data_IF_221061164428
#
_entry.id   IF_221061164428
#
_cell.length_a   1.000
_cell.length_b   1.000
_cell.length_c   1.000
_cell.angle_alpha   90.00
_cell.angle_beta   90.00
_cell.angle_gamma   90.00
#
_symmetry.space_group_name_H-M   'P 1'
#
loop_
_entity.id
_entity.type
_entity.pdbx_description
1 polymer ?
#
# COMPACT_ATOMS: atom_id res chain seq x y z
N UNK A 1 -20.26 -9.04 -7.84
CA UNK A 1 -18.85 -8.90 -7.84
C UNK A 1 -18.19 -7.32 -7.61
N UNK A 2 -18.91 -6.23 -7.65
CA UNK A 2 -17.99 -5.30 -7.45
C UNK A 2 -17.63 -4.76 -6.22
N UNK A 3 -18.52 -5.52 -5.01
CA UNK A 3 -18.28 -5.03 -3.89
C UNK A 3 -16.96 -5.69 -3.44
N UNK A 4 -16.83 -7.33 -3.80
CA UNK A 4 -15.74 -8.06 -3.53
C UNK A 4 -14.28 -7.01 -3.72
N UNK A 5 -14.56 -6.99 -4.99
CA UNK A 5 -13.06 -5.82 -5.55
C UNK A 5 -13.08 -4.51 -4.54
N UNK A 6 -13.91 -3.88 -4.44
CA UNK A 6 -13.38 -2.79 -3.60
C UNK A 6 -13.31 -3.39 -2.27
N UNK A 7 -13.51 -4.19 -1.47
CA UNK A 7 -13.08 -5.07 -0.49
C UNK A 7 -11.64 -5.27 -0.05
N UNK A 8 -11.46 -5.85 -1.24
CA UNK A 8 -9.79 -6.82 -1.71
C UNK A 8 -9.13 -5.40 -1.48
N UNK A 9 -9.42 -4.02 -2.67
CA UNK A 9 -8.44 -3.01 -2.43
C UNK A 9 -8.40 -2.12 -1.25
N UNK A 10 -9.23 -1.90 0.15
CA UNK A 10 -9.93 -1.49 1.09
C UNK A 10 -8.40 -2.26 1.86
N UNK A 11 -9.19 -3.67 2.05
CA UNK A 11 -7.94 -4.52 2.55
C UNK A 11 -6.71 -4.78 2.30
N UNK A 12 -5.99 -4.19 1.24
CA UNK A 12 -4.65 -4.13 0.96
C UNK A 12 -4.15 -3.06 1.38
N UNK A 13 -4.81 -2.06 1.02
CA UNK A 13 -4.06 -0.50 1.90
C UNK A 13 -4.27 -0.35 2.97
N UNK A 14 -5.55 -1.08 3.74
CA UNK A 14 -5.12 -0.92 4.88
C UNK A 14 -4.17 -1.97 5.23
N UNK A 15 -3.93 -3.04 4.87
CA UNK A 15 -2.76 -3.87 6.15
C UNK A 15 -1.94 -3.39 5.41
N UNK A 16 -1.20 -2.85 4.37
CA UNK A 16 0.36 -2.90 3.69
C UNK A 16 0.84 -2.15 4.81
N UNK A 17 0.46 -0.81 5.36
CA UNK A 17 1.18 0.29 6.32
C UNK A 17 1.58 -0.86 7.54
N UNK A 18 0.74 -1.54 7.79
CA UNK A 18 0.43 -2.07 9.13
C UNK A 18 1.67 -3.31 8.96
N UNK A 19 1.75 -4.45 7.56
CA UNK A 19 2.58 -5.54 7.50
C UNK A 19 3.96 -4.96 7.93
N UNK A 20 4.16 -6.27 9.04
CA UNK A 20 5.56 -7.04 9.41
C UNK A 20 5.43 -8.30 10.02
N UNK A 21 6.47 -8.90 10.06
CA UNK A 21 6.52 -10.21 10.43
C UNK A 21 7.97 -10.63 10.76
N UNK A 22 8.29 -11.40 11.07
CA UNK A 22 9.57 -12.73 12.20
C UNK A 22 9.84 -13.46 11.06
N UNK A 23 8.45 -13.85 10.48
CA UNK A 23 8.83 -14.97 9.44
C UNK A 23 9.64 -14.66 8.25
N UNK A 24 10.30 -13.45 7.76
CA UNK A 24 10.68 -13.04 7.18
C UNK A 24 12.69 -12.78 7.37
N UNK A 25 13.60 -12.83 6.67
CA UNK A 25 14.80 -12.03 6.59
C UNK A 25 14.75 -10.49 6.88
N UNK A 26 13.53 -9.95 5.88
CA UNK A 26 13.23 -8.63 6.22
C UNK A 26 12.40 -8.32 6.55
N UNK A 27 11.97 -7.92 7.91
CA UNK A 27 10.46 -8.45 8.69
C UNK A 27 9.58 -7.18 8.30
N UNK A 28 9.98 -6.33 7.45
CA UNK A 28 8.91 -5.17 6.68
C UNK A 28 8.76 -5.03 5.49
N UNK A 29 9.55 -5.24 4.80
CA UNK A 29 9.50 -4.70 3.22
C UNK A 29 9.24 -6.20 2.29
N UNK A 30 9.49 -7.84 3.07
CA UNK A 30 8.70 -8.48 2.36
C UNK A 30 7.50 -8.68 2.60
N UNK A 31 6.84 -8.65 3.96
CA UNK A 31 5.28 -8.60 4.31
C UNK A 31 4.59 -8.11 3.43
N UNK A 32 5.02 -6.43 3.50
CA UNK A 32 4.40 -5.51 2.52
C UNK A 32 4.18 -5.51 1.47
N UNK A 33 5.55 -6.17 1.16
CA UNK A 33 5.22 -6.00 -0.55
C UNK A 33 4.60 -7.52 -0.90
N UNK A 34 4.54 -8.61 -0.24
CA UNK A 34 3.52 -10.07 -0.31
C UNK A 34 2.03 -9.28 -0.22
N UNK A 35 1.75 -8.96 0.74
CA UNK A 35 0.16 -7.97 0.99
C UNK A 35 0.32 -7.38 -0.49
N UNK A 36 0.80 -6.20 -0.87
CA UNK A 36 0.10 -5.66 -2.24
C UNK A 36 0.44 -6.61 -3.13
N UNK A 37 1.40 -7.18 -3.68
CA UNK A 37 1.05 -8.27 -4.60
C UNK A 37 0.14 -9.20 -4.91
N UNK A 38 -0.28 -9.80 -3.79
CA UNK A 38 -1.44 -10.68 -3.57
C UNK A 38 -2.67 -9.86 -3.74
N UNK A 39 -3.07 -8.46 -2.67
CA UNK A 39 -4.08 -7.88 -2.75
C UNK A 39 -4.13 -7.61 -4.37
N UNK A 40 -3.24 -7.15 -5.04
CA UNK A 40 -3.66 -6.54 -6.30
C UNK A 40 -3.31 -8.19 -7.50
N UNK A 41 -3.06 -9.03 -6.93
CA UNK A 41 -2.89 -9.90 -8.08
C UNK A 41 -4.71 -10.63 -7.97
N UNK A 42 -5.22 -10.93 -6.69
CA UNK A 42 -6.36 -11.28 -6.48
C UNK A 42 -7.34 -10.49 -6.94
N UNK A 43 -7.32 -9.15 -6.66
CA UNK A 43 -8.31 -8.08 -7.02
C UNK A 43 -8.46 -8.13 -9.05
N UNK A 44 -6.99 -8.39 -9.53
CA UNK A 44 -6.77 -8.78 -11.06
C UNK A 44 -7.31 -9.76 -11.64
N UNK A 45 -7.68 -10.77 -10.58
CA UNK A 45 -7.75 -12.38 -11.14
C UNK A 45 -9.71 -11.96 -10.92
N UNK A 46 -9.76 -11.32 -9.83
CA UNK A 46 -11.63 -10.90 -9.39
C UNK A 46 -11.84 -10.22 -11.22
N UNK A 47 -11.49 -9.20 -11.23
CA UNK A 47 -11.71 -8.60 -12.46
C UNK A 47 -11.87 -9.06 -13.90
N UNK A 48 -10.62 -9.82 -13.72
CA UNK A 48 -10.57 -10.78 -15.38
C UNK A 48 -11.52 -11.55 -15.50
N UNK A 49 -12.04 -12.86 -14.58
CA UNK A 49 -13.12 -13.33 -14.13
C UNK A 49 -14.81 -12.65 -14.49
N UNK A 50 -14.85 -11.75 -13.88
CA UNK A 50 -15.80 -10.92 -14.30
C UNK A 50 -15.98 -10.43 -15.44
N UNK A 51 -14.60 -10.46 -16.03
CA UNK A 51 -14.81 -9.51 -17.25
C UNK A 51 -15.25 -10.76 -18.49
N UNK A 52 -14.76 -11.89 -18.19
CA UNK A 52 -14.74 -12.96 -19.21
C UNK A 52 -16.07 -13.46 -18.52
N UNK A 53 -16.65 -12.95 -17.80
CA UNK A 53 -18.71 -13.58 -17.61
C UNK A 53 -19.15 -12.78 -18.10
N UNK A 54 -18.81 -12.20 -19.19
CA UNK A 54 -19.69 -10.31 -19.91
C UNK A 54 -19.63 -9.62 -19.04
N UNK A 55 -19.11 -8.98 -18.34
CA UNK A 55 -18.39 -7.78 -18.13
C UNK A 55 -18.01 -6.87 -19.12
N UNK A 56 -18.15 -5.51 -19.25
CA UNK A 56 -17.24 -4.46 -20.03
C UNK A 56 -16.62 -3.45 -19.55
N UNK A 57 -15.37 -4.10 -19.84
CA UNK A 57 -14.22 -2.80 -19.24
C UNK A 57 -14.48 -1.51 -19.86
N UNK A 58 -14.93 -1.03 -18.56
CA UNK A 58 -14.87 0.84 -18.83
C UNK A 58 -13.17 1.42 -18.35
N UNK A 59 -12.49 1.77 -19.39
CA UNK A 59 -11.47 2.05 -18.67
C UNK A 59 -11.60 4.09 -18.90
N UNK A 60 -12.04 4.56 -17.85
CA UNK A 60 -11.75 6.04 -18.09
C UNK A 60 -10.37 6.78 -18.32
N UNK A 61 -9.47 7.38 -19.08
CA UNK A 61 -8.12 8.16 -18.70
C UNK A 61 -8.48 9.06 -17.99
N UNK A 62 -7.11 9.36 -16.94
CA UNK A 62 -6.87 9.89 -15.94
C UNK A 62 -5.40 10.82 -16.76
N UNK A 63 -5.45 12.04 -16.11
CA UNK A 63 -4.06 12.61 -16.51
C UNK A 63 -3.26 12.37 -15.97
N UNK A 64 -3.16 11.54 -15.18
CA UNK A 64 -2.08 10.22 -14.34
C UNK A 64 -1.73 9.36 -14.95
N UNK A 65 -2.66 8.94 -15.83
CA UNK A 65 -2.03 7.68 -16.05
C UNK A 65 -1.10 7.67 -17.02
N UNK A 66 -0.63 8.19 -18.12
CA UNK A 66 0.64 8.17 -18.94
C UNK A 66 1.90 8.37 -18.16
N UNK A 67 1.79 9.04 -17.20
CA UNK A 67 3.35 9.41 -16.49
C UNK A 67 3.68 8.59 -15.65
N UNK A 68 2.35 8.02 -14.82
CA UNK A 68 2.28 6.19 -14.36
C UNK A 68 3.06 5.24 -15.20
N UNK A 69 2.64 5.17 -16.50
CA UNK A 69 2.95 4.64 -17.00
C UNK A 69 4.32 4.22 -18.04
N UNK A 70 4.82 5.73 -18.03
CA UNK A 70 5.78 5.97 -18.12
C UNK A 70 7.22 5.66 -17.13
N UNK A 71 6.36 6.05 -15.59
CA UNK A 71 7.56 5.51 -14.86
C UNK A 71 7.54 4.03 -14.85
N UNK A 72 6.57 3.48 -14.87
CA UNK A 72 6.34 1.84 -14.83
C UNK A 72 7.40 1.44 -15.55
N UNK A 73 7.37 1.78 -17.12
CA UNK A 73 8.13 1.16 -18.29
C UNK A 73 9.55 1.79 -18.00
N UNK A 74 9.93 2.71 -17.43
CA UNK A 74 11.17 3.28 -17.05
C UNK A 74 11.54 2.35 -15.96
N UNK A 75 11.25 1.77 -14.93
CA UNK A 75 11.64 0.97 -14.04
C UNK A 75 11.71 -0.49 -14.43
N UNK A 76 10.82 -0.58 -15.57
CA UNK A 76 10.68 -2.21 -15.99
C UNK A 76 12.33 -2.55 -17.22
N UNK A 77 12.14 -1.19 -17.88
CA UNK A 77 13.41 -1.37 -18.38
C UNK A 77 14.77 -1.55 -17.67
N UNK A 78 14.68 -0.75 -17.04
CA UNK A 78 16.03 -0.43 -15.78
C UNK A 78 16.08 -1.71 -15.04
N UNK A 79 15.20 -1.96 -15.24
CA UNK A 79 15.29 -4.17 -14.30
C UNK A 79 15.94 -4.83 -15.08
N UNK A 80 14.95 -4.66 -16.38
CA UNK A 80 15.86 -5.86 -17.37
C UNK A 80 16.80 -5.27 -17.59
N UNK A 81 17.57 -3.89 -18.16
CA UNK A 81 19.08 -3.96 -18.64
C UNK A 81 19.92 -3.85 -17.44
N UNK A 82 19.60 -3.34 -16.06
CA UNK A 82 20.85 -3.59 -15.10
C UNK A 82 21.00 -4.75 -14.03
N UNK A 83 19.44 -5.68 -14.05
CA UNK A 83 20.06 -6.41 -13.04
C UNK A 83 21.04 -7.97 -13.52
N UNK A 84 21.49 -8.40 -13.56
CA UNK A 84 21.76 -9.73 -14.13
C UNK A 84 21.07 -11.26 -13.51
N UNK A 85 20.53 -10.84 -12.52
CA UNK A 85 19.57 -11.94 -11.16
C UNK A 85 18.20 -11.11 -12.18
N UNK A 86 17.38 -11.37 -13.11
CA UNK A 86 15.83 -11.22 -13.20
C UNK A 86 14.97 -11.73 -12.31
N UNK A 87 15.53 -12.98 -11.69
CA UNK A 87 14.51 -13.56 -10.54
C UNK A 87 14.38 -12.95 -9.67
N UNK A 88 15.71 -12.39 -9.25
CA UNK A 88 15.34 -10.73 -7.90
C UNK A 88 14.67 -9.79 -7.98
N UNK A 89 15.29 -9.33 -9.09
CA UNK A 89 14.58 -7.95 -9.29
C UNK A 89 12.73 -7.92 -9.63
N UNK A 90 12.30 -9.39 -10.21
CA UNK A 90 10.63 -9.34 -10.90
C UNK A 90 10.32 -9.99 -9.99
N UNK A 91 10.66 -11.24 -9.17
CA UNK A 91 9.91 -11.78 -8.16
C UNK A 91 10.36 -11.80 -6.30
N UNK A 92 11.73 -11.69 -6.21
CA UNK A 92 11.61 -11.37 -4.61
C UNK A 92 11.40 -9.91 -4.96
N UNK A 93 11.29 -9.73 -3.37
CA UNK A 93 11.17 -8.15 -3.26
C UNK A 93 11.58 -6.99 -3.67
N UNK A 94 11.64 -6.68 -5.01
CA UNK A 94 12.66 -5.74 -5.29
C UNK A 94 11.65 -4.08 -5.81
N UNK A 95 12.77 -3.13 -6.07
CA UNK A 95 12.46 -1.64 -6.46
C UNK A 95 10.82 -2.01 -7.65
N UNK A 96 11.29 -2.82 -8.41
CA UNK A 96 10.25 -3.04 -9.58
C UNK A 96 8.87 -3.41 -9.76
N UNK A 97 8.88 -4.62 -8.59
CA UNK A 97 8.08 -4.95 -7.80
C UNK A 97 6.59 -3.76 -7.50
N UNK A 98 7.63 -2.99 -6.84
CA UNK A 98 6.74 -2.06 -5.22
C UNK A 98 6.03 -1.26 -6.42
N UNK A 99 6.77 -0.59 -7.69
CA UNK A 99 6.54 0.32 -8.62
C UNK A 99 5.74 -0.69 -9.75
N UNK A 100 5.41 -1.30 -9.88
CA UNK A 100 4.45 -2.07 -11.15
C UNK A 100 3.14 -2.39 -10.18
N UNK A 101 3.21 -3.01 -8.71
CA UNK A 101 2.00 -3.13 -7.94
C UNK A 101 1.34 -2.29 -7.50
N UNK A 102 2.47 -0.82 -7.34
CA UNK A 102 1.67 0.35 -7.05
C UNK A 102 0.90 1.19 -8.10
N UNK A 103 1.36 0.89 -9.27
CA UNK A 103 1.08 1.26 -10.98
C UNK A 103 -0.14 0.77 -10.99
N UNK A 104 -0.29 -0.69 -10.82
CA UNK A 104 -1.27 -1.38 -11.26
C UNK A 104 -2.76 -1.09 -9.87
N UNK A 105 -2.13 -1.30 -8.58
CA UNK A 105 -2.99 -0.50 -7.62
C UNK A 105 -3.71 0.45 -7.89
N UNK A 106 -3.22 2.02 -8.45
CA UNK A 106 -3.91 2.93 -9.07
C UNK A 106 -4.70 2.49 -10.21
N UNK A 107 -4.17 1.88 -10.82
CA UNK A 107 -5.56 1.44 -12.35
C UNK A 107 -6.50 1.02 -11.54
N UNK A 108 -6.42 -0.43 -10.79
CA UNK A 108 -7.42 -1.10 -10.37
C UNK A 108 -8.37 -0.27 -9.32
N UNK A 109 -7.71 0.84 -8.69
CA UNK A 109 -9.01 1.87 -7.74
C UNK A 109 -9.82 2.54 -8.94
N UNK A 110 -9.14 2.89 -9.89
CA UNK A 110 -10.27 3.59 -10.71
C UNK A 110 -10.93 2.83 -11.48
N UNK A 111 -10.25 1.61 -12.33
CA UNK A 111 -11.41 0.86 -12.99
C UNK A 111 -12.48 0.03 -12.00
N UNK A 112 -12.35 -0.05 -10.43
CA UNK A 112 -13.39 -0.77 -9.94
C UNK A 112 -13.97 0.48 -9.49
N UNK A 113 -13.84 1.35 -9.89
CA UNK A 113 -14.67 3.33 -9.20
C UNK A 113 -14.85 3.00 -7.60
N UNK A 114 -13.24 2.91 -6.63
CA UNK A 114 -13.56 2.56 -5.68
C UNK A 114 -14.00 4.11 -4.92
N UNK A 115 -14.18 4.53 -4.35
CA UNK A 115 -14.50 6.00 -3.50
C UNK A 115 -13.42 6.56 -3.41
N UNK A 116 -12.83 7.37 -3.61
CA UNK A 116 -11.74 8.35 -2.59
C UNK A 116 -11.95 9.10 -1.84
N UNK A 117 -13.05 8.95 -1.20
CA UNK A 117 -13.36 9.14 0.26
C UNK A 117 -12.79 8.47 1.17
N UNK A 118 -13.80 6.93 0.53
CA UNK A 118 -13.88 6.20 1.59
C UNK A 118 -12.08 5.46 1.26
N UNK A 119 -11.64 5.49 0.59
CA UNK A 119 -9.95 4.69 0.57
C UNK A 119 -9.33 5.48 1.00
N UNK A 120 -9.51 6.99 1.30
CA UNK A 120 -8.71 8.29 1.95
C UNK A 120 -9.29 8.09 3.35
N UNK A 121 -10.35 7.43 3.89
CA UNK A 121 -10.96 7.16 5.23
C UNK A 121 -9.86 5.96 5.60
N UNK A 122 -9.87 4.73 4.62
CA UNK A 122 -9.38 3.66 4.95
C UNK A 122 -8.08 3.32 5.04
N UNK A 123 -6.69 4.57 4.23
CA UNK A 123 -5.53 4.71 4.45
C UNK A 123 -5.10 5.59 5.74
N UNK A 124 -6.37 6.70 6.38
CA UNK A 124 -6.52 7.69 7.16
C UNK A 124 -6.65 6.24 8.72
N UNK A 125 -7.62 5.86 8.67
CA UNK A 125 -7.72 4.39 9.66
C UNK A 125 -6.15 3.64 10.08
N UNK A 126 -5.48 3.57 8.84
CA UNK A 126 -4.56 2.47 9.09
C UNK A 126 -3.08 3.26 9.45
N UNK A 127 -3.42 4.59 8.79
CA UNK A 127 -2.18 5.56 9.78
C UNK A 127 -1.99 5.69 10.93
N UNK A 128 -3.57 5.68 11.46
CA UNK A 128 -3.75 6.07 12.69
C UNK A 128 -3.42 5.31 13.75
N UNK A 129 -3.19 3.92 13.08
CA UNK A 129 -2.92 2.35 14.02
C UNK A 129 -1.62 2.22 13.79
N UNK A 130 -0.81 2.47 12.87
CA UNK A 130 0.42 2.63 12.45
C UNK A 130 0.76 3.38 13.42
N UNK A 131 0.61 5.09 13.86
CA UNK A 131 0.85 5.47 14.95
C UNK A 131 0.24 4.97 16.50
N UNK A 132 -0.49 4.91 16.60
CA UNK A 132 -0.99 4.17 18.17
C UNK A 132 0.38 2.91 18.21
N UNK A 133 0.09 2.28 17.06
CA UNK A 133 1.74 1.10 17.93
C UNK A 133 3.01 1.89 17.85
N UNK A 134 3.32 2.57 16.87
CA UNK A 134 4.97 3.27 17.39
C UNK A 134 4.72 4.38 18.51
N UNK A 135 3.42 4.47 19.19
CA UNK A 135 3.52 5.59 20.65
C UNK A 135 3.80 4.66 21.62
N UNK A 136 3.00 3.16 21.51
CA UNK A 136 2.96 1.85 22.21
C UNK A 136 4.39 1.69 22.52
N UNK A 137 4.90 1.61 21.49
CA UNK A 137 6.45 1.14 21.43
C UNK A 137 7.57 2.35 22.17
N UNK A 138 7.59 3.71 21.62
CA UNK A 138 8.13 4.69 22.07
C UNK A 138 7.58 4.75 23.60
N UNK A 139 6.95 4.41 24.12
CA UNK A 139 6.19 4.43 25.65
C UNK A 139 6.73 3.13 26.61
N UNK A 140 7.47 2.22 25.70
CA UNK A 140 7.64 1.05 26.16
C UNK A 140 6.85 0.22 26.48
N UNK A 141 5.61 0.24 26.22
CA UNK A 141 4.51 -0.51 26.11
C UNK A 141 5.24 -2.15 26.01
N UNK A 142 4.92 -2.47 24.45
CA UNK A 142 5.39 -3.29 23.55
C UNK A 142 6.33 -4.45 24.53
N UNK A 143 7.61 -3.41 24.91
CA UNK A 143 8.75 -3.93 25.59
C UNK A 143 8.45 -4.90 26.23
N UNK A 144 7.32 -4.86 27.04
CA UNK A 144 6.69 -5.59 28.69
C UNK A 144 6.01 -6.69 27.75
N UNK A 145 5.94 -6.66 26.64
CA UNK A 145 4.89 -8.00 26.42
C UNK A 145 5.58 -9.18 26.00
N UNK A 146 5.77 -10.52 26.65
CA UNK A 146 6.80 -11.30 26.37
C UNK A 146 6.62 -11.76 25.06
N UNK A 147 5.40 -12.05 24.55
CA UNK A 147 5.13 -12.86 23.32
C UNK A 147 5.75 -12.36 22.22
N UNK A 148 5.88 -10.96 22.54
CA UNK A 148 6.17 -10.20 21.31
C UNK A 148 7.81 -10.89 20.16
N UNK A 149 8.00 -10.47 19.18
CA UNK A 149 9.23 -10.68 18.55
C UNK A 149 10.05 -9.50 19.08
N UNK A 150 11.78 -9.40 19.39
CA UNK A 150 12.59 -8.69 19.56
C UNK A 150 12.70 -7.32 19.31
N UNK A 151 12.42 -7.33 17.86
CA UNK A 151 12.48 -6.59 16.87
C UNK A 151 11.16 -5.49 16.94
N UNK A 152 9.84 -5.92 17.78
CA UNK A 152 9.08 -5.08 18.02
C UNK A 152 8.88 -4.63 19.55
N UNK A 153 9.83 -5.34 20.49
CA UNK A 153 9.79 -4.45 21.31
C UNK A 153 10.86 -3.47 21.67
N UNK A 154 11.64 -2.75 20.67
CA UNK A 154 12.29 -1.74 20.12
C UNK A 154 11.59 -0.88 20.04
N UNK A 155 12.30 0.40 21.40
CA UNK A 155 11.44 1.75 21.33
C UNK A 155 11.56 2.80 19.99
N UNK A 156 12.78 2.34 19.49
CA UNK A 156 12.09 3.24 18.15
C UNK A 156 11.20 2.05 16.81
N UNK A 157 10.84 0.91 17.61
CA UNK A 157 9.99 0.16 16.07
C UNK A 157 8.47 1.37 15.68
N UNK A 158 8.69 0.71 14.55
CA UNK A 158 7.64 1.23 13.71
C UNK A 158 6.82 0.28 12.88
N UNK A 159 5.95 -0.13 12.56
CA UNK A 159 5.56 -0.74 11.65
C UNK A 159 5.80 -0.37 10.10
N UNK A 160 6.17 0.44 10.03
CA UNK A 160 6.73 1.18 8.62
C UNK A 160 8.47 0.87 8.56
N UNK A 161 9.10 0.52 9.60
CA UNK A 161 10.69 -0.13 9.48
C UNK A 161 11.36 0.86 9.90
N UNK A 162 11.10 2.00 10.14
CA UNK A 162 12.05 3.36 10.71
C UNK A 162 11.17 4.39 10.84
N UNK A 163 11.70 5.36 11.76
CA UNK A 163 11.66 6.88 12.14
C UNK A 163 11.24 7.74 10.48
N UNK A 164 12.54 7.48 9.37
CA UNK A 164 12.35 8.62 8.36
C UNK A 164 10.85 8.07 7.47
N UNK A 165 10.86 6.93 7.24
CA UNK A 165 9.22 6.21 6.71
C UNK A 165 8.52 6.54 7.36
N UNK A 166 8.32 6.37 8.69
CA UNK A 166 7.38 6.69 9.49
C UNK A 166 6.95 8.37 9.32
N UNK A 167 7.77 9.38 9.37
CA UNK A 167 7.60 10.57 9.55
C UNK A 167 7.11 11.21 7.80
N UNK A 168 7.92 10.43 6.99
CA UNK A 168 7.25 10.53 5.46
C UNK A 168 6.12 10.31 5.36
N UNK A 169 5.32 9.23 5.62
CA UNK A 169 3.87 8.73 6.03
C UNK A 169 3.10 9.29 6.08
N UNK A 170 3.25 9.50 7.31
CA UNK A 170 2.49 10.87 8.29
C UNK A 170 2.68 12.23 7.90
N UNK A 171 3.68 12.96 7.52
CA UNK A 171 3.64 14.15 6.45
C UNK A 171 2.42 14.48 5.23
N UNK A 172 2.62 13.16 4.74
CA UNK A 172 1.47 12.82 3.67
C UNK A 172 -0.14 12.19 3.93
N UNK A 173 -0.01 12.13 5.39
CA UNK A 173 -1.48 11.27 5.88
C UNK A 173 -2.03 12.65 6.20
N UNK A 174 -1.11 13.80 7.24
CA UNK A 174 -1.87 14.72 8.00
C UNK A 174 -2.63 16.14 7.01
N UNK A 175 -1.92 15.99 5.94
CA UNK A 175 -3.21 16.84 4.71
C UNK A 175 -4.35 16.11 4.58
N UNK A 176 -4.02 14.42 4.32
CA UNK A 176 -5.72 14.26 3.93
C UNK A 176 -6.45 13.27 5.14
N UNK A 177 -5.49 13.62 5.93
CA UNK A 177 -6.33 13.58 7.76
C UNK A 177 -6.71 14.94 7.54
N UNK A 178 -6.59 16.33 7.48
CA UNK A 178 -7.56 17.15 8.02
C UNK A 178 -8.56 17.33 7.25
N UNK A 179 -8.29 17.25 5.35
CA UNK A 179 -9.44 17.17 4.91
C UNK A 179 -10.06 16.16 4.77
N UNK A 180 -10.45 15.36 5.44
CA UNK A 180 -11.70 14.25 5.92
C UNK A 180 -12.20 14.71 6.92
N UNK A 181 -11.36 14.98 8.09
CA UNK A 181 -12.23 15.44 9.38
C UNK A 181 -12.76 16.75 9.56
N UNK A 182 -11.83 17.36 8.35
CA UNK A 182 -12.34 18.99 8.70
C UNK A 182 -13.20 19.40 7.27
N UNK A 183 -14.69 18.83 6.82
CA UNK A 183 -15.05 19.21 5.37
C UNK A 183 -15.29 20.79 4.80
N UNK A 184 -15.37 21.56 5.81
CA UNK A 184 -15.82 23.22 6.45
C UNK A 184 -14.65 23.97 5.29
N UNK A 185 -13.36 23.52 5.42
CA UNK A 185 -12.30 24.54 5.16
C UNK A 185 -11.75 24.95 3.72
N UNK A 186 -12.13 23.87 2.88
CA UNK A 186 -11.84 23.48 1.57
C UNK A 186 -13.09 23.64 0.73
N UNK A 187 -14.21 24.10 1.63
CA UNK A 187 -15.51 24.62 0.24
C UNK A 187 -15.26 25.73 -0.21
N UNK A 188 -14.53 26.94 0.02
CA UNK A 188 -14.67 28.17 -0.03
C UNK A 188 -13.70 28.94 -1.30
N UNK A 189 -13.16 27.99 -1.93
CA UNK A 189 -12.36 28.63 -2.70
C UNK A 189 -12.91 27.71 -4.76
#
# INVERSE_FOLDING_TARGET
MNKLEKYLLYLTIFLVPLAFADLFSNFFDIPKLLILALGVGLTLLVVAVRTLLGGKLTFGLSSFDFPLLLLLAAYLISAFIRTPNKMDTFFFPGVATVISASVLLYFLINLVGASKKTLGTTLFLSGTLVSAVYLLAAAGILARIPLLPQFVKDISFSPLGGLLPQALFLGILLPLGTALVLPKIWKEY
#
